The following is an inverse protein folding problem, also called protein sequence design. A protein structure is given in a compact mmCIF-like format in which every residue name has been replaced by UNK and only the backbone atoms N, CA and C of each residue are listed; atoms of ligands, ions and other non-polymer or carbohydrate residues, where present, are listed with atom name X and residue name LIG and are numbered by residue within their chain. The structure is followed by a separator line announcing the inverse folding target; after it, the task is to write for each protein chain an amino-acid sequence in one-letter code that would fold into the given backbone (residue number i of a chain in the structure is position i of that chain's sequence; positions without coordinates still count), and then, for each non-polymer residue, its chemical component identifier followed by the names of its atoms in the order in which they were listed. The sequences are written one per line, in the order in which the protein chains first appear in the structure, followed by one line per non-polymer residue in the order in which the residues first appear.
data_IF_890091878326
#
_entry.id   IF_890091878326
#
_cell.length_a   1.000
_cell.length_b   1.000
_cell.length_c   1.000
_cell.angle_alpha   90.00
_cell.angle_beta   90.00
_cell.angle_gamma   90.00
#
_symmetry.space_group_name_H-M   'P 1'
#
loop_
_entity.id
_entity.type
_entity.pdbx_description
1 polymer ?
#
# COMPACT_ATOMS: atom_id res chain seq x y z
N UNK A 1 -32.84 -35.53 34.33
CA UNK A 1 -31.98 -34.55 34.83
C UNK A 1 -30.61 -34.39 33.83
N UNK A 2 -31.41 -33.75 32.70
CA UNK A 2 -30.64 -33.85 31.19
C UNK A 2 -29.91 -32.01 31.07
N UNK A 3 -28.42 -32.09 31.57
CA UNK A 3 -28.35 -30.95 31.54
C UNK A 3 -27.14 -30.36 29.77
N UNK A 4 -28.45 -29.53 29.76
CA UNK A 4 -27.65 -29.31 27.86
C UNK A 4 -26.49 -28.26 28.34
N UNK A 5 -24.89 -29.52 27.58
CA UNK A 5 -23.96 -28.16 27.33
C UNK A 5 -24.03 -27.33 26.32
N UNK A 6 -24.20 -26.12 26.69
CA UNK A 6 -23.88 -24.92 25.47
C UNK A 6 -22.26 -24.66 25.13
N UNK A 7 -21.75 -25.56 24.20
CA UNK A 7 -20.49 -25.32 23.59
C UNK A 7 -20.24 -24.10 22.79
N UNK A 8 -19.50 -22.77 23.35
CA UNK A 8 -19.20 -21.67 23.02
C UNK A 8 -18.20 -22.24 21.73
N UNK A 9 -18.21 -22.06 20.19
CA UNK A 9 -17.38 -22.50 19.19
C UNK A 9 -16.84 -21.46 18.94
N UNK A 10 -15.56 -20.61 19.50
CA UNK A 10 -14.63 -20.21 19.49
C UNK A 10 -13.97 -19.81 17.91
N UNK A 11 -14.47 -19.71 16.82
CA UNK A 11 -13.71 -19.66 15.36
C UNK A 11 -12.34 -19.20 15.80
N UNK A 12 -11.17 -19.24 16.02
CA UNK A 12 -10.11 -18.31 15.93
C UNK A 12 -9.87 -18.82 14.57
N UNK A 13 -10.18 -17.59 13.64
CA UNK A 13 -9.14 -17.36 12.22
C UNK A 13 -7.90 -16.97 12.88
N UNK A 14 -6.90 -18.91 12.31
CA UNK A 14 -5.52 -18.02 12.23
C UNK A 14 -5.31 -17.21 10.77
N UNK A 15 -5.12 -16.13 10.65
CA UNK A 15 -4.93 -15.56 9.54
C UNK A 15 -3.26 -16.15 8.79
N UNK A 16 -3.52 -16.82 7.70
CA UNK A 16 -2.61 -16.98 6.80
C UNK A 16 -1.72 -16.04 6.58
N UNK A 17 -0.27 -16.08 7.13
CA UNK A 17 0.81 -14.74 6.31
C UNK A 17 1.04 -15.26 5.33
N UNK A 18 0.73 -15.06 4.29
CA UNK A 18 0.93 -15.13 2.78
C UNK A 18 1.71 -14.16 2.26
N UNK A 19 3.06 -14.34 1.87
CA UNK A 19 3.58 -12.98 0.93
C UNK A 19 3.29 -12.86 -0.49
N UNK A 20 2.32 -11.68 -0.40
CA UNK A 20 2.00 -11.61 -1.99
C UNK A 20 2.37 -10.34 -2.35
N UNK A 21 2.13 -10.20 -3.57
CA UNK A 21 2.39 -8.85 -5.02
C UNK A 21 1.28 -7.94 -4.52
N UNK A 22 1.16 -6.75 -4.57
CA UNK A 22 0.10 -5.26 -5.03
C UNK A 22 0.57 -5.40 -6.75
N UNK A 23 -0.35 -5.07 -7.44
CA UNK A 23 -0.73 -4.59 -8.66
C UNK A 23 -1.39 -3.49 -8.01
N UNK A 24 -0.98 -2.06 -8.77
CA UNK A 24 -1.60 -0.82 -8.91
C UNK A 24 -3.05 -1.29 -9.68
N UNK A 25 -3.93 -0.37 -8.88
CA UNK A 25 -5.15 -0.04 -9.82
C UNK A 25 -6.11 0.66 -10.29
N UNK A 26 -5.54 1.63 -11.17
CA UNK A 26 -5.81 3.07 -11.93
C UNK A 26 -4.52 3.40 -12.09
N UNK A 27 -4.84 4.69 -11.13
CA UNK A 27 -3.48 5.88 -10.91
C UNK A 27 -3.53 5.86 -9.43
N UNK A 28 -2.18 5.54 -8.65
CA UNK A 28 -1.85 5.50 -7.19
C UNK A 28 -2.40 6.71 -6.48
N UNK A 29 -2.71 7.96 -7.10
CA UNK A 29 -2.50 9.20 -6.80
C UNK A 29 -1.16 9.80 -6.15
N UNK A 30 -1.18 10.63 -5.69
CA UNK A 30 -0.07 11.44 -5.48
C UNK A 30 0.21 12.29 -4.40
N UNK A 31 -1.02 12.59 -3.68
CA UNK A 31 -1.36 12.72 -2.17
C UNK A 31 -1.71 11.97 -1.08
N UNK A 32 -1.46 12.34 0.01
CA UNK A 32 -1.88 11.34 1.40
C UNK A 32 -3.38 10.93 1.22
N UNK A 33 -4.54 11.68 0.56
CA UNK A 33 -5.88 11.38 0.97
C UNK A 33 -6.32 10.61 -0.38
N UNK A 34 -4.99 10.43 -1.74
CA UNK A 34 -5.61 9.99 -3.06
C UNK A 34 -4.36 8.25 -2.92
N UNK A 35 -3.70 8.47 -2.13
CA UNK A 35 -2.34 7.61 -2.47
C UNK A 35 -3.34 6.17 -2.04
N UNK A 36 -3.04 5.36 -2.60
CA UNK A 36 -3.45 4.08 -3.28
C UNK A 36 -3.26 2.73 -1.90
N UNK A 37 -4.53 2.11 -1.09
CA UNK A 37 -3.71 1.56 -0.34
C UNK A 37 -3.72 0.28 -0.93
N UNK A 38 -2.59 -0.14 -0.05
CA UNK A 38 -2.37 -1.71 -0.35
C UNK A 38 -3.64 -2.32 0.49
N UNK A 39 -4.36 -3.19 -0.61
CA UNK A 39 -5.24 -4.26 0.27
C UNK A 39 -4.59 -5.65 -0.09
N UNK A 40 -4.77 -6.18 0.97
CA UNK A 40 -4.28 -7.73 1.03
C UNK A 40 -4.39 -8.47 2.14
N UNK A 41 -2.84 -9.30 2.70
CA UNK A 41 -2.84 -10.17 4.05
C UNK A 41 -2.02 -10.76 3.95
N UNK A 42 -0.46 -10.25 5.42
CA UNK A 42 0.24 -10.73 5.42
C UNK A 42 1.54 -10.15 4.83
N UNK A 43 2.45 -10.28 4.07
CA UNK A 43 3.66 -9.66 3.90
C UNK A 43 3.44 -9.23 2.32
N UNK A 44 3.46 -8.06 2.23
CA UNK A 44 3.76 -7.15 0.93
C UNK A 44 5.26 -7.68 0.15
N UNK A 45 5.21 -8.05 -0.61
CA UNK A 45 6.70 -9.14 -1.07
C UNK A 45 7.08 -7.93 -2.52
N UNK A 46 5.47 -7.44 -2.80
CA UNK A 46 6.05 -6.32 -4.25
C UNK A 46 4.63 -5.35 -4.56
N UNK A 47 5.03 -4.33 -5.11
CA UNK A 47 4.45 -3.75 -5.72
C UNK A 47 4.68 -3.27 -7.40
N UNK A 48 3.32 -3.73 -7.70
CA UNK A 48 3.66 -3.35 -9.76
C UNK A 48 2.82 -1.95 -10.05
N UNK A 49 3.54 -1.25 -10.28
CA UNK A 49 2.85 0.27 -11.45
C UNK A 49 2.93 0.46 -12.38
N UNK A 50 2.66 1.73 -12.85
CA UNK A 50 2.98 2.46 -14.19
C UNK A 50 3.17 3.97 -14.19
N UNK A 51 4.33 4.98 -14.18
CA UNK A 51 4.42 6.00 -14.44
C UNK A 51 3.46 6.64 -15.85
N UNK A 52 2.07 7.15 -15.90
CA UNK A 52 1.50 7.65 -16.78
C UNK A 52 1.96 8.67 -16.95
N UNK A 53 1.33 9.28 -18.30
CA UNK A 53 1.16 10.90 -18.66
C UNK A 53 -0.07 11.55 -17.93
N UNK A 54 0.30 12.79 -16.98
CA UNK A 54 -1.27 13.07 -16.71
C UNK A 54 -1.89 14.03 -17.10
N UNK A 55 -0.84 14.55 -18.17
CA UNK A 55 -1.46 15.73 -19.04
C UNK A 55 -2.06 14.93 -20.35
N UNK A 56 -2.29 16.56 -20.71
CA UNK A 56 -2.82 16.44 -22.59
C UNK A 56 -2.12 17.25 -23.29
N UNK A 57 -1.75 16.43 -24.43
CA UNK A 57 -1.01 17.69 -25.49
C UNK A 57 -1.56 18.86 -24.98
N UNK A 58 -0.52 19.55 -24.99
CA UNK A 58 0.85 19.98 -25.39
C UNK A 58 1.78 19.36 -24.04
N UNK A 59 1.04 19.43 -22.85
CA UNK A 59 1.32 19.33 -21.74
C UNK A 59 1.72 18.36 -21.07
N UNK A 60 3.15 17.79 -21.35
CA UNK A 60 3.40 16.44 -20.55
C UNK A 60 3.72 16.73 -18.88
N UNK A 61 2.64 15.94 -18.71
CA UNK A 61 2.93 15.99 -16.80
C UNK A 61 3.26 14.82 -16.27
N UNK A 62 4.48 15.35 -15.40
CA UNK A 62 4.59 13.24 -14.96
C UNK A 62 3.81 12.59 -14.00
N UNK A 63 3.79 11.24 -13.44
CA UNK A 63 3.19 11.00 -12.63
C UNK A 63 4.28 10.71 -11.32
N UNK A 64 3.08 10.51 -10.52
CA UNK A 64 3.68 10.15 -8.98
C UNK A 64 3.41 9.25 -8.29
N UNK A 65 3.52 7.89 -8.23
CA UNK A 65 2.67 6.78 -7.43
C UNK A 65 3.14 6.87 -5.85
N UNK A 66 1.91 7.33 -5.37
CA UNK A 66 1.95 6.84 -3.49
C UNK A 66 1.14 6.07 -3.09
N UNK A 67 1.34 4.24 -2.41
CA UNK A 67 1.59 3.66 -2.20
C UNK A 67 0.95 3.66 -0.15
N UNK A 68 0.14 3.44 0.18
CA UNK A 68 -0.07 3.43 1.92
C UNK A 68 -0.10 1.61 2.07
N UNK A 69 1.51 1.81 2.88
CA UNK A 69 2.32 0.30 3.22
C UNK A 69 2.08 0.50 5.03
N UNK A 70 2.23 -0.45 5.56
CA UNK A 70 2.48 -1.38 6.93
C UNK A 70 4.10 -1.15 6.98
N UNK A 71 5.05 -0.94 7.35
CA UNK A 71 6.18 -1.70 7.51
C UNK A 71 6.15 -2.02 8.94
N UNK A 72 6.57 -3.71 9.03
CA UNK A 72 6.23 -4.18 10.41
C UNK A 72 7.81 -4.62 10.89
N UNK A 73 8.85 -3.93 9.80
CA UNK A 73 10.01 -4.42 10.66
C UNK A 73 11.07 -3.41 9.99
N UNK A 74 11.20 -2.13 10.66
CA UNK A 74 12.29 -1.20 10.18
C UNK A 74 13.10 -1.47 9.89
N UNK A 75 14.32 -2.70 10.75
CA UNK A 75 15.37 -3.02 10.42
C UNK A 75 15.46 -4.35 9.43
N UNK A 76 14.60 -4.46 9.09
CA UNK A 76 14.36 -5.23 7.73
C UNK A 76 13.85 -5.02 6.31
N UNK A 77 13.57 -3.16 6.40
CA UNK A 77 12.63 -2.98 5.36
C UNK A 77 13.94 -2.51 4.01
N UNK A 78 13.37 -2.55 3.10
CA UNK A 78 14.29 -2.55 2.03
C UNK A 78 12.98 -2.52 1.28
N UNK A 79 13.35 -1.50 -0.49
CA UNK A 79 12.73 -1.80 -1.51
C UNK A 79 13.93 -1.71 -2.84
N UNK A 80 13.82 -2.47 -3.29
CA UNK A 80 14.65 -2.65 -4.83
C UNK A 80 13.60 -2.41 -6.13
N UNK A 81 14.50 -1.77 -6.63
CA UNK A 81 13.67 -1.26 -8.09
C UNK A 81 13.50 -1.92 -9.29
N UNK A 82 12.84 -2.44 -10.09
CA UNK A 82 13.40 -2.57 -11.27
C UNK A 82 12.03 -1.53 -12.55
N UNK A 83 12.57 -1.17 -13.25
CA UNK A 83 12.03 -0.33 -14.35
C UNK A 83 12.44 -0.41 -15.84
N UNK A 84 10.79 0.02 -16.49
CA UNK A 84 11.28 -0.20 -17.94
C UNK A 84 10.35 0.99 -18.32
N UNK A 85 11.03 1.89 -17.90
CA UNK A 85 10.14 3.28 -18.59
C UNK A 85 11.03 3.77 -20.13
N UNK A 86 10.68 4.84 -20.70
CA UNK A 86 10.28 4.91 -22.24
C UNK A 86 12.01 5.83 -22.39
N UNK A 87 12.29 6.17 -21.35
CA UNK A 87 13.94 6.85 -21.43
C UNK A 87 15.50 6.02 -20.66
N UNK A 88 15.79 6.07 -19.56
CA UNK A 88 16.73 5.71 -19.01
C UNK A 88 16.82 4.97 -17.57
N UNK A 89 15.28 5.37 -17.28
CA UNK A 89 14.92 4.57 -16.29
C UNK A 89 15.57 5.54 -14.72
N UNK A 90 15.83 6.49 -15.14
CA UNK A 90 15.83 7.27 -13.99
C UNK A 90 14.80 8.24 -13.06
N UNK A 91 15.00 7.92 -11.71
CA UNK A 91 13.42 7.54 -10.88
C UNK A 91 14.33 7.90 -9.37
N UNK A 92 13.36 8.10 -8.67
CA UNK A 92 13.53 8.64 -7.53
C UNK A 92 12.45 7.57 -6.30
N UNK A 93 12.78 7.24 -5.22
CA UNK A 93 12.20 6.48 -3.96
C UNK A 93 11.75 7.65 -2.80
N UNK A 94 10.34 7.85 -2.23
CA UNK A 94 10.29 8.66 -1.21
C UNK A 94 9.84 7.55 -0.06
N UNK A 95 9.87 8.05 0.80
CA UNK A 95 9.51 7.51 2.12
C UNK A 95 8.69 8.62 2.73
N UNK A 96 7.18 8.71 3.30
CA UNK A 96 6.44 9.53 4.22
C UNK A 96 5.99 8.82 5.51
N UNK A 97 6.12 9.34 6.80
CA UNK A 97 5.46 8.87 7.95
C UNK A 97 3.79 9.01 7.51
N UNK A 98 3.46 8.73 8.57
CA UNK A 98 1.54 8.48 8.64
C UNK A 98 0.95 9.79 8.34
N UNK A 99 2.33 11.04 8.67
CA UNK A 99 1.26 12.25 8.93
C UNK A 99 2.31 12.89 7.71
N UNK A 100 2.47 12.05 6.54
CA UNK A 100 3.28 13.01 5.46
C UNK A 100 4.19 13.38 5.41
N UNK A 101 5.63 13.46 6.07
CA UNK A 101 6.77 14.19 6.91
C UNK A 101 7.43 13.33 5.75
N UNK A 102 8.36 14.07 5.29
CA UNK A 102 9.23 12.95 4.54
C UNK A 102 10.16 12.45 5.53
N UNK A 103 10.39 11.22 5.35
CA UNK A 103 11.72 10.55 6.50
C UNK A 103 12.34 9.75 5.90
N UNK A 104 12.91 9.58 4.89
CA UNK A 104 13.39 9.00 3.48
C UNK A 104 13.53 9.13 2.12
N UNK A 105 14.55 8.92 1.21
CA UNK A 105 14.30 9.25 0.12
C UNK A 105 15.89 8.86 -0.46
N UNK A 106 15.70 8.16 -1.67
CA UNK A 106 16.62 7.42 -2.69
C UNK A 106 16.28 8.03 -4.24
N UNK A 107 17.33 8.09 -4.99
CA UNK A 107 17.53 8.27 -6.34
C UNK A 107 18.70 7.63 -7.16
N UNK A 108 19.98 7.25 -6.86
CA UNK A 108 21.27 6.81 -7.02
C UNK A 108 21.87 5.65 -6.51
N UNK A 109 21.20 4.06 -6.28
CA UNK A 109 21.99 3.52 -5.84
C UNK A 109 22.69 2.42 -6.58
N UNK A 110 22.22 2.28 -7.74
CA UNK A 110 22.95 0.95 -8.77
C UNK A 110 22.15 2.16 -10.31
N UNK A 111 23.60 2.41 -10.71
CA UNK A 111 23.68 3.60 -11.61
C UNK A 111 22.72 4.79 -11.74
N UNK A 112 20.90 4.33 -12.55
CA UNK A 112 20.01 5.85 -12.11
C UNK A 112 19.09 5.60 -11.49
N UNK A 113 19.23 4.07 -10.40
CA UNK A 113 17.88 3.29 -10.11
C UNK A 113 18.26 3.73 -8.12
N UNK A 114 17.16 3.81 -7.91
CA UNK A 114 16.80 4.58 -6.76
C UNK A 114 17.02 2.72 -5.54
N UNK A 115 16.84 2.90 -4.31
CA UNK A 115 17.09 2.06 -3.51
C UNK A 115 16.72 2.27 -1.92
N UNK A 116 15.99 1.54 -0.81
CA UNK A 116 16.52 1.36 0.22
C UNK A 116 16.83 0.01 0.91
N UNK A 117 17.57 0.07 1.38
CA UNK A 117 18.56 -1.32 1.69
C UNK A 117 17.79 -1.56 3.44
N UNK A 118 18.26 -2.83 4.15
CA UNK A 118 18.36 -3.56 5.07
C UNK A 118 18.66 -1.88 6.08
N UNK A 119 18.20 -1.36 7.34
CA UNK A 119 19.08 -0.59 8.17
C UNK A 119 18.90 0.85 7.76
N UNK A 120 18.32 1.34 6.62
CA UNK A 120 18.31 2.91 6.12
C UNK A 120 17.05 3.39 7.04
N UNK A 121 16.05 2.95 7.62
CA UNK A 121 15.35 3.48 8.22
C UNK A 121 15.43 2.78 9.80
N UNK A 122 15.95 2.55 9.99
CA UNK A 122 16.30 1.44 11.90
C UNK A 122 16.00 1.92 13.07
N UNK A 123 16.23 3.52 12.91
CA UNK A 123 15.72 4.49 13.76
C UNK A 123 14.49 4.75 13.88
N UNK A 124 13.62 4.74 13.09
CA UNK A 124 12.40 4.58 12.76
C UNK A 124 11.52 3.75 13.15
N UNK A 125 9.93 3.86 13.80
CA UNK A 125 9.05 3.04 14.40
C UNK A 125 8.23 2.06 13.41
N UNK A 126 7.68 1.22 13.34
CA UNK A 126 6.60 0.74 12.88
C UNK A 126 5.57 1.12 12.74
N UNK A 127 4.84 0.67 11.77
CA UNK A 127 3.53 1.51 11.58
C UNK A 127 3.67 1.58 9.93
N UNK A 128 2.66 2.95 10.26
CA UNK A 128 1.85 3.14 8.25
C UNK A 128 2.64 4.12 7.61
N UNK A 129 3.24 3.43 6.47
CA UNK A 129 3.95 4.65 5.92
C UNK A 129 3.64 4.76 4.54
N UNK A 130 3.88 5.97 3.92
CA UNK A 130 3.30 6.29 2.33
C UNK A 130 4.82 5.99 1.65
N UNK A 131 4.79 5.05 0.46
CA UNK A 131 5.49 4.84 -0.48
C UNK A 131 5.55 5.47 -2.00
N UNK A 132 6.83 6.49 -2.29
CA UNK A 132 6.64 7.00 -3.20
C UNK A 132 7.44 6.57 -4.09
N UNK A 133 6.70 6.63 -5.49
CA UNK A 133 7.80 6.50 -6.65
C UNK A 133 7.50 7.40 -7.87
N UNK A 134 8.60 8.34 -8.22
CA UNK A 134 8.44 9.07 -9.17
C UNK A 134 9.59 9.00 -10.26
N UNK A 135 9.79 10.24 -11.30
CA UNK A 135 10.79 10.25 -12.23
C UNK A 135 11.79 11.23 -11.35
N UNK A 136 13.30 11.08 -11.58
CA UNK A 136 14.14 11.76 -11.12
C UNK A 136 13.52 13.60 -11.70
N UNK A 137 14.25 14.44 -10.66
CA UNK A 137 13.87 15.67 -10.38
C UNK A 137 12.52 16.03 -10.35
N UNK A 138 11.92 14.71 -9.73
CA UNK A 138 10.49 15.06 -9.11
C UNK A 138 10.61 15.12 -7.97
N UNK A 139 9.94 16.28 -7.18
CA UNK A 139 10.27 16.35 -5.79
C UNK A 139 9.74 16.87 -4.90
N UNK A 140 8.93 16.40 -3.08
CA UNK A 140 8.21 16.57 -3.08
C UNK A 140 8.12 18.12 -2.47
N UNK A 141 6.93 18.99 -1.91
CA UNK A 141 6.82 20.14 -1.10
C UNK A 141 6.72 19.82 0.16
N UNK A 142 7.21 18.43 0.64
CA UNK A 142 7.28 17.75 1.86
C UNK A 142 8.71 17.93 2.26
N UNK A 143 8.54 18.13 4.20
CA UNK A 143 9.94 18.45 5.14
C UNK A 143 9.60 17.67 6.32
N UNK A 144 10.44 18.13 6.60
CA UNK A 144 10.73 17.28 8.28
C UNK A 144 9.56 17.99 9.16
N UNK A 145 9.17 19.18 8.44
CA UNK A 145 8.04 19.81 9.14
C UNK A 145 7.13 20.41 8.63
N UNK A 146 6.67 19.38 7.35
CA UNK A 146 5.57 20.32 6.93
C UNK A 146 5.55 18.98 6.20
N UNK A 147 3.87 18.35 5.91
CA UNK A 147 3.35 17.49 5.65
C UNK A 147 3.31 17.40 3.57
N UNK A 148 3.45 16.36 3.33
CA UNK A 148 3.50 16.05 1.82
C UNK A 148 1.68 16.89 1.17
N UNK A 149 1.99 18.28 0.25
CA UNK A 149 0.94 18.82 -0.21
C UNK A 149 0.87 19.31 -1.43
N UNK A 150 2.39 18.73 -2.16
CA UNK A 150 2.12 19.42 -3.22
C UNK A 150 3.44 18.27 -4.22
N UNK A 151 4.09 18.55 -5.22
CA UNK A 151 5.06 18.44 -5.97
C UNK A 151 5.49 19.23 -6.77
N UNK A 152 7.25 19.75 -7.10
CA UNK A 152 7.32 20.35 -7.85
C UNK A 152 8.42 19.40 -8.77
N UNK A 153 7.64 20.16 -9.95
CA UNK A 153 7.54 18.71 -11.55
C UNK A 153 8.79 19.27 -12.45
N UNK A 154 9.85 18.69 -12.49
CA UNK A 154 10.67 18.74 -13.63
C UNK A 154 11.33 17.56 -13.64
N UNK A 155 11.06 16.70 -14.62
CA UNK A 155 11.42 15.42 -14.72
C UNK A 155 12.20 15.34 -16.30
N UNK A 156 13.61 14.76 -16.07
CA UNK A 156 14.62 15.38 -16.95
C UNK A 156 15.40 13.47 -17.10
N UNK A 157 15.11 13.15 -18.52
CA UNK A 157 14.07 13.30 -19.07
C UNK A 157 12.60 12.84 -18.69
N UNK A 158 11.70 13.42 -19.09
CA UNK A 158 10.14 13.22 -19.07
C UNK A 158 10.25 11.54 -19.54
N UNK A 159 9.45 10.83 -18.97
CA UNK A 159 9.58 9.27 -19.39
C UNK A 159 7.93 9.13 -18.81
N UNK A 160 8.11 7.63 -19.45
CA UNK A 160 6.44 7.02 -18.86
C UNK A 160 6.92 5.42 -19.03
N UNK A 161 5.96 4.71 -18.42
CA UNK A 161 6.49 3.34 -18.24
C UNK A 161 6.29 2.46 -16.94
N UNK A 162 6.08 0.85 -17.13
CA UNK A 162 6.18 -0.27 -15.77
C UNK A 162 7.45 0.08 -15.06
N UNK A 163 6.96 0.01 -13.54
CA UNK A 163 8.22 -0.21 -12.75
C UNK A 163 7.12 -1.51 -11.73
N UNK A 164 8.46 -2.23 -11.17
CA UNK A 164 7.98 -2.93 -9.70
C UNK A 164 8.81 -2.90 -8.43
N UNK A 165 8.30 -2.56 -7.02
CA UNK A 165 9.16 -2.45 -5.98
C UNK A 165 9.04 -3.43 -5.47
N UNK A 166 9.91 -4.38 -5.25
CA UNK A 166 10.52 -5.74 -4.38
C UNK A 166 10.46 -5.10 -3.33
N UNK A 167 10.18 -5.55 -2.32
CA UNK A 167 9.97 -5.13 -0.68
C UNK A 167 10.18 -6.21 0.44
N UNK A 168 11.28 -5.70 1.11
CA UNK A 168 11.12 -6.91 2.66
C UNK A 168 10.69 -6.03 3.76
N UNK A 169 10.47 -6.52 5.44
CA UNK A 169 10.10 -5.66 6.18
C UNK A 169 8.11 -5.19 6.01
N UNK A 170 7.93 -5.30 5.08
CA UNK A 170 6.44 -4.40 4.64
C UNK A 170 5.51 -5.82 4.48
N UNK A 171 4.29 -5.25 5.19
CA UNK A 171 2.23 -5.87 5.22
C UNK A 171 1.63 -4.96 4.31
N UNK A 172 0.44 -5.38 3.82
CA UNK A 172 -0.64 -4.77 3.53
C UNK A 172 -1.02 -3.81 4.06
N UNK A 173 -1.27 -2.79 3.57
CA UNK A 173 -2.39 -1.68 4.84
C UNK A 173 -3.39 -1.73 5.68
N UNK A 174 -4.04 -2.24 4.46
CA UNK A 174 -5.37 -2.97 4.83
C UNK A 174 -6.11 -4.49 4.10
N UNK A 175 -6.62 -4.98 5.41
CA UNK A 175 -7.33 -6.48 4.97
C UNK A 175 -8.34 -6.21 4.78
N UNK A 176 -8.67 -7.17 3.18
CA UNK A 176 -10.12 -7.55 3.10
C UNK A 176 -11.03 -7.78 3.95
N UNK A 177 -11.95 -6.53 3.89
CA UNK A 177 -12.85 -7.37 4.79
C UNK A 177 -13.73 -8.24 4.62
N UNK A 178 -13.76 -9.43 5.34
CA UNK A 178 -13.95 -10.75 5.21
C UNK A 178 -15.98 -10.96 5.08
N UNK A 179 -16.57 -10.87 4.01
CA UNK A 179 -17.43 -11.97 3.51
C UNK A 179 -17.70 -12.12 4.75
N UNK A 180 -17.64 -12.41 6.06
CA UNK A 180 -17.78 -12.73 7.24
C UNK A 180 -19.68 -11.77 8.21
N UNK A 181 -19.20 -10.60 7.63
CA UNK A 181 -20.55 -9.34 8.02
C UNK A 181 -21.58 -9.41 7.32
N UNK A 182 -21.54 -9.69 5.67
CA UNK A 182 -22.76 -10.48 5.23
C UNK A 182 -22.97 -11.63 5.58
N UNK A 183 -22.50 -12.79 5.83
CA UNK A 183 -22.75 -14.19 6.92
C UNK A 183 -23.67 -13.78 8.25
N UNK A 184 -22.95 -13.19 8.93
CA UNK A 184 -23.16 -12.47 9.86
C UNK A 184 -24.51 -12.05 9.79
N UNK A 185 -24.91 -11.34 8.99
CA UNK A 185 -26.26 -10.62 8.61
C UNK A 185 -27.33 -11.89 8.16
N UNK A 186 -26.82 -12.64 7.25
CA UNK A 186 -27.81 -13.50 6.37
C UNK A 186 -28.19 -14.95 7.76
N UNK A 187 -27.18 -14.85 8.61
CA UNK A 187 -27.13 -16.01 10.13
C UNK A 187 -27.90 -15.25 11.02
N UNK A 188 -28.30 -13.82 11.38
CA UNK A 188 -29.44 -13.61 11.90
C UNK A 188 -30.73 -13.03 11.29
N UNK A 189 -30.82 -13.31 10.15
CA UNK A 189 -31.65 -13.13 9.12
C UNK A 189 -32.50 -14.25 9.26
N UNK A 190 -31.64 -15.56 8.76
CA UNK A 190 -32.12 -16.67 9.11
C UNK A 190 -32.79 -17.05 10.49
N UNK A 191 -31.86 -16.63 12.07
CA UNK A 191 -32.58 -17.36 12.89
C UNK A 191 -33.75 -16.48 13.30
N UNK A 192 -34.27 -15.16 12.76
CA UNK A 192 -35.49 -14.42 12.89
C UNK A 192 -36.53 -15.30 12.09
N UNK A 193 -36.55 -15.68 11.17
CA UNK A 193 -37.72 -16.66 10.03
C UNK A 193 -37.73 -17.98 10.71
N UNK A 194 -36.90 -18.68 11.35
CA UNK A 194 -37.20 -19.91 12.40
C UNK A 194 -38.17 -19.35 13.37
N UNK A 195 -38.50 -18.63 13.93
CA UNK A 195 -39.36 -18.80 15.31
C UNK A 195 -41.17 -18.31 14.42
N UNK A 196 -41.60 -18.86 13.43
CA UNK A 196 -42.90 -18.92 13.31
C UNK A 196 -43.58 -20.82 14.06
N UNK A 197 -43.95 -20.51 15.31
CA UNK A 197 -44.80 -21.65 15.99
C UNK A 197 -45.60 -21.73 15.25
N UNK A 198 -46.29 -23.33 15.05
CA UNK A 198 -47.81 -24.47 14.74
C UNK A 198 -48.57 -22.96 16.06
N UNK A 199 -49.84 -22.80 15.42
CA UNK A 199 -50.77 -22.14 16.48
C UNK A 199 -51.69 -23.85 16.28
N UNK A 200 -52.14 -24.42 17.56
CA UNK A 200 -53.31 -25.64 17.20
C UNK A 200 -54.78 -25.24 17.21
N UNK A 201 -55.48 -25.67 16.27
CA UNK A 201 -56.68 -25.95 16.54
C UNK A 201 -57.22 -27.07 15.81
#
# INVERSE_FOLDING_TARGET
MNKFFLGLLVSCLIGQTNAASFSEVGDAGELLDTAQVTVGSGLLTSISGSLINLGQAPDDVDDIDLFKIFISDTALFSVTVTSDLSADNDSTLFLFDSLGQLVDFSDDVIGLIPQFNPGDIDELSNGTYFLGFALYNTWPDASLTEPLSGWDRDPSPFQTGDYRLDLTGAEFSAVPEPTSIALLGLGLAGMGFSRKRKLPN
#
